data_IF_735297821078
#
_entry.id   IF_735297821078
#
_cell.length_a   1.000
_cell.length_b   1.000
_cell.length_c   1.000
_cell.angle_alpha   90.00
_cell.angle_beta   90.00
_cell.angle_gamma   90.00
#
_symmetry.space_group_name_H-M   'P 1'
#
loop_
_entity.id
_entity.type
_entity.pdbx_description
1 polymer ?
#
# COMPACT_ATOMS: atom_id res chain seq x y z
N UNK A 1 2.08 8.16 18.28
CA UNK A 1 0.68 8.39 18.86
C UNK A 1 -0.17 7.11 19.30
N UNK A 2 -0.52 6.51 19.95
CA UNK A 2 -1.22 5.48 20.31
C UNK A 2 -2.36 5.21 19.93
N UNK A 3 -3.07 4.38 18.83
CA UNK A 3 -3.75 4.11 18.36
C UNK A 3 -5.21 3.79 19.40
N UNK A 4 -6.08 4.79 19.41
CA UNK A 4 -7.97 3.99 20.34
C UNK A 4 -8.88 4.37 19.69
N UNK A 5 -9.33 2.86 20.49
CA UNK A 5 -10.33 2.81 18.97
C UNK A 5 -11.83 2.95 19.97
N UNK A 6 -12.44 3.86 18.91
CA UNK A 6 -13.26 4.58 19.26
C UNK A 6 -14.46 3.61 19.52
N UNK A 7 -15.44 4.28 20.00
CA UNK A 7 -16.93 3.66 19.81
C UNK A 7 -17.29 3.50 18.34
N UNK A 8 -17.32 1.91 18.07
CA UNK A 8 -18.00 1.96 16.41
C UNK A 8 -19.45 2.66 16.10
N UNK A 9 -19.00 3.11 14.80
CA UNK A 9 -20.24 3.74 13.65
C UNK A 9 -21.14 2.69 12.90
N UNK A 10 -22.29 3.03 12.99
CA UNK A 10 -22.55 1.68 11.95
C UNK A 10 -22.66 2.39 10.84
N UNK A 11 -21.80 0.90 9.86
CA UNK A 11 -21.53 0.81 8.76
C UNK A 11 -21.95 2.49 7.22
N UNK A 12 -21.50 3.00 6.95
CA UNK A 12 -22.55 3.65 6.10
C UNK A 12 -22.76 3.15 4.87
N UNK A 13 -24.36 3.46 4.52
CA UNK A 13 -25.07 2.73 3.43
C UNK A 13 -24.08 2.94 2.20
N UNK A 14 -24.07 1.86 1.52
CA UNK A 14 -23.76 2.09 -0.03
C UNK A 14 -24.34 3.16 -0.48
N UNK A 15 -23.60 4.23 -1.11
CA UNK A 15 -24.24 5.07 -1.54
C UNK A 15 -23.55 5.07 -3.36
N UNK A 16 -24.30 4.30 -4.03
CA UNK A 16 -24.08 4.11 -5.96
C UNK A 16 -23.58 5.51 -6.24
N UNK A 17 -24.08 6.78 -5.85
CA UNK A 17 -23.97 8.49 -6.46
C UNK A 17 -22.90 8.82 -5.78
N UNK A 18 -22.07 7.55 -5.20
CA UNK A 18 -20.54 8.00 -4.45
C UNK A 18 -19.42 8.92 -5.78
N UNK A 19 -19.27 10.41 -5.71
CA UNK A 19 -18.19 10.55 -6.61
C UNK A 19 -16.46 10.66 -5.66
N UNK A 20 -16.43 9.54 -6.21
CA UNK A 20 -14.64 9.89 -5.46
C UNK A 20 -14.12 11.35 -5.58
N UNK A 21 -13.60 11.48 -4.61
CA UNK A 21 -12.88 13.03 -4.57
C UNK A 21 -11.21 12.92 -4.69
N UNK A 22 -10.73 11.32 -5.19
CA UNK A 22 -9.23 11.57 -6.04
C UNK A 22 -9.37 11.72 -7.03
N UNK A 23 -8.62 12.45 -7.61
CA UNK A 23 -8.22 13.03 -9.12
C UNK A 23 -6.75 13.02 -9.86
N UNK A 24 -6.65 12.24 -10.22
CA UNK A 24 -4.79 11.90 -10.74
C UNK A 24 -4.73 12.80 -11.66
N UNK A 25 -4.19 13.86 -11.41
CA UNK A 25 -3.71 14.96 -12.20
C UNK A 25 -2.22 15.02 -13.21
N UNK A 26 -1.66 14.13 -12.67
CA UNK A 26 -0.78 13.82 -13.56
C UNK A 26 0.08 12.45 -13.20
N UNK A 27 0.86 11.88 -13.90
CA UNK A 27 1.50 10.45 -14.00
C UNK A 27 2.65 10.36 -14.88
N UNK A 28 3.95 10.29 -14.16
CA UNK A 28 5.28 9.85 -15.12
C UNK A 28 5.73 8.63 -15.16
N UNK A 29 6.25 8.31 -16.15
CA UNK A 29 7.26 6.83 -16.30
C UNK A 29 8.75 7.26 -15.52
N UNK A 30 8.75 6.27 -14.53
CA UNK A 30 10.43 6.88 -14.00
C UNK A 30 11.32 6.13 -14.42
N UNK A 31 11.31 4.88 -14.21
CA UNK A 31 12.26 3.55 -14.28
C UNK A 31 11.68 2.21 -14.54
N UNK A 32 12.34 1.61 -15.34
CA UNK A 32 11.70 0.23 -15.52
C UNK A 32 13.48 -0.73 -14.66
N UNK A 33 13.04 -1.75 -13.95
CA UNK A 33 14.24 -2.58 -13.19
C UNK A 33 14.23 -3.70 -13.39
N UNK A 34 14.64 -4.81 -13.95
CA UNK A 34 14.50 -6.15 -14.23
C UNK A 34 15.38 -7.07 -13.11
N UNK A 35 14.95 -7.61 -12.23
CA UNK A 35 15.87 -8.56 -11.07
C UNK A 35 15.69 -9.83 -11.48
N UNK A 36 16.52 -10.60 -11.47
CA UNK A 36 16.48 -11.75 -11.43
C UNK A 36 17.66 -12.57 -10.26
N UNK A 37 16.44 -13.65 -9.10
CA UNK A 37 16.48 -13.90 -7.83
C UNK A 37 16.25 -15.36 -8.33
N UNK A 38 17.34 -16.29 -7.84
CA UNK A 38 16.91 -18.01 -7.86
C UNK A 38 16.48 -18.02 -6.40
N UNK A 39 16.00 -18.90 -6.61
CA UNK A 39 14.89 -19.22 -5.64
C UNK A 39 16.07 -19.76 -4.22
N UNK A 40 16.37 -19.41 -2.99
CA UNK A 40 17.15 -20.07 -1.99
C UNK A 40 16.71 -21.65 -1.34
N UNK A 41 15.37 -21.94 -1.47
CA UNK A 41 15.06 -23.28 -1.37
C UNK A 41 14.92 -24.41 -2.30
N UNK A 42 14.87 -23.58 -4.07
CA UNK A 42 14.40 -24.29 -5.12
C UNK A 42 15.65 -24.02 -6.15
N UNK A 43 16.91 -24.32 -6.08
CA UNK A 43 18.28 -24.34 -7.05
C UNK A 43 17.68 -23.66 -8.14
N UNK A 44 16.63 -24.31 -8.76
CA UNK A 44 16.65 -24.10 -10.45
C UNK A 44 15.46 -23.27 -10.79
N UNK A 45 14.52 -23.16 -9.56
CA UNK A 45 13.88 -22.11 -10.03
C UNK A 45 14.06 -20.51 -10.02
N UNK A 46 14.12 -20.02 -10.95
CA UNK A 46 14.78 -18.22 -11.28
C UNK A 46 13.28 -17.54 -11.02
N UNK A 47 13.16 -16.71 -10.31
CA UNK A 47 12.10 -15.45 -10.22
C UNK A 47 12.56 -14.06 -10.96
N UNK A 48 11.71 -13.80 -12.04
CA UNK A 48 12.02 -12.50 -12.66
C UNK A 48 10.67 -11.50 -11.92
N UNK A 49 11.59 -10.88 -11.53
CA UNK A 49 10.44 -9.14 -11.05
C UNK A 49 11.02 -7.97 -12.32
N UNK A 50 9.99 -7.61 -12.45
CA UNK A 50 9.77 -6.64 -13.25
C UNK A 50 9.42 -5.41 -11.88
N UNK A 51 10.08 -4.55 -11.70
CA UNK A 51 9.97 -3.26 -11.30
C UNK A 51 9.82 -2.07 -11.87
N UNK A 52 8.77 -1.54 -11.58
CA UNK A 52 8.25 -0.61 -12.21
C UNK A 52 8.01 0.70 -10.83
N UNK A 53 8.69 1.31 -11.91
CA UNK A 53 8.86 3.29 -10.72
C UNK A 53 7.64 4.28 -11.58
N UNK A 54 6.52 4.60 -10.64
CA UNK A 54 5.86 5.80 -11.32
C UNK A 54 5.41 6.73 -10.00
N UNK A 55 5.93 8.07 -10.73
CA UNK A 55 5.50 9.15 -9.85
C UNK A 55 4.00 9.73 -10.44
N UNK A 56 3.35 9.81 -9.32
CA UNK A 56 1.66 10.12 -9.79
C UNK A 56 1.55 11.03 -8.62
N UNK A 57 0.93 12.58 -9.58
CA UNK A 57 0.35 13.40 -9.16
C UNK A 57 -1.32 13.58 -8.43
N UNK A 58 -1.52 13.15 -7.35
CA UNK A 58 -3.20 13.04 -7.00
C UNK A 58 -3.69 14.22 -6.20
N UNK A 59 -4.62 14.72 -6.29
CA UNK A 59 -5.49 15.86 -5.94
C UNK A 59 -6.76 15.39 -5.17
N UNK A 60 -7.60 15.78 -4.05
CA UNK A 60 -7.96 15.43 -3.30
C UNK A 60 -8.09 13.95 -1.93
N UNK A 61 -6.89 13.54 -2.01
CA UNK A 61 -6.33 13.12 -0.92
C UNK A 61 -6.42 13.42 0.25
N UNK A 62 -7.16 12.66 1.57
CA UNK A 62 -7.17 12.89 2.72
C UNK A 62 -5.34 13.68 3.13
N UNK A 63 -6.55 14.99 4.17
CA UNK A 63 -5.25 16.13 4.71
C UNK A 63 -4.72 15.47 5.90
N UNK A 64 -5.41 14.74 6.79
CA UNK A 64 -5.39 13.62 7.67
C UNK A 64 -4.58 12.16 7.57
N UNK A 65 -4.12 11.74 8.89
CA UNK A 65 -4.02 10.19 8.93
C UNK A 65 -4.81 9.19 8.71
N UNK A 66 -4.83 8.29 7.78
CA UNK A 66 -6.19 7.43 7.46
C UNK A 66 -6.16 6.21 7.97
N UNK A 67 -7.27 5.75 8.09
CA UNK A 67 -7.34 3.94 8.20
C UNK A 67 -7.95 3.15 6.99
N UNK A 68 -7.61 2.53 6.07
CA UNK A 68 -8.41 1.58 5.45
C UNK A 68 -8.57 0.43 5.95
N UNK A 69 -10.22 -0.34 5.71
CA UNK A 69 -10.67 -1.49 6.18
C UNK A 69 -10.33 -2.67 4.24
N UNK A 70 -9.30 -4.26 4.73
CA UNK A 70 -9.58 -4.85 3.71
C UNK A 70 -10.50 -6.12 3.82
N UNK A 71 -11.46 -5.84 3.19
CA UNK A 71 -12.13 -7.50 3.60
C UNK A 71 -12.05 -8.39 3.02
N UNK A 72 -12.37 -9.63 2.85
CA UNK A 72 -12.31 -11.24 2.02
C UNK A 72 -13.27 -11.00 1.42
N UNK A 73 -13.11 -11.70 -0.04
CA UNK A 73 -14.38 -12.01 -0.95
C UNK A 73 -15.68 -12.33 -0.38
N UNK A 74 -16.74 -12.26 -0.58
CA UNK A 74 -18.14 -12.31 -0.04
C UNK A 74 -18.12 -13.78 -0.16
N UNK A 75 -19.13 -14.07 1.46
CA UNK A 75 -19.28 -15.30 0.96
C UNK A 75 -20.77 -15.92 0.27
N UNK A 76 -21.43 -17.13 0.12
CA UNK A 76 -22.48 -17.53 -0.39
C UNK A 76 -23.55 -16.93 0.14
N UNK A 77 -23.32 -16.19 1.62
CA UNK A 77 -24.37 -15.72 2.16
C UNK A 77 -24.33 -13.87 1.71
N UNK A 78 -23.35 -13.53 1.30
CA UNK A 78 -22.73 -12.34 0.72
C UNK A 78 -22.03 -11.34 2.18
N UNK A 79 -21.59 -11.62 2.98
CA UNK A 79 -21.21 -11.51 3.88
C UNK A 79 -19.92 -11.29 3.89
N UNK A 80 -19.30 -10.73 4.19
CA UNK A 80 -17.47 -10.18 4.19
C UNK A 80 -16.89 -10.00 5.51
N UNK A 81 -15.51 -10.89 5.73
CA UNK A 81 -14.82 -10.63 6.74
C UNK A 81 -13.92 -9.93 6.80
N UNK A 82 -13.92 -9.08 7.55
CA UNK A 82 -12.83 -8.50 7.49
C UNK A 82 -11.41 -8.75 8.21
N UNK A 83 -10.31 -8.44 6.84
CA UNK A 83 -9.35 -8.81 6.48
C UNK A 83 -7.46 -8.32 7.19
N UNK A 84 -8.01 -7.21 7.03
CA UNK A 84 -6.78 -6.46 8.15
C UNK A 84 -7.07 -5.18 7.76
N UNK A 85 -6.63 -4.51 8.77
CA UNK A 85 -6.64 -2.71 9.13
C UNK A 85 -5.46 -2.39 8.74
N UNK A 86 -5.41 -0.92 7.54
CA UNK A 86 -4.20 -0.79 7.08
C UNK A 86 -4.41 0.73 8.16
N UNK A 87 -3.24 1.52 8.53
CA UNK A 87 -3.53 2.70 9.17
C UNK A 87 -2.20 3.52 8.04
N UNK A 88 -2.54 4.51 7.63
CA UNK A 88 -1.90 5.45 6.92
C UNK A 88 -1.68 6.67 7.40
N UNK A 89 -0.15 7.13 7.22
CA UNK A 89 -0.31 8.52 7.68
C UNK A 89 0.74 8.93 7.11
N UNK A 90 0.33 10.39 7.23
CA UNK A 90 1.24 11.22 6.40
C UNK A 90 3.02 11.67 7.12
N UNK A 91 3.85 11.56 6.92
CA UNK A 91 5.34 11.98 7.00
C UNK A 91 5.92 12.78 5.78
N UNK A 92 6.94 13.20 6.66
CA UNK A 92 7.55 14.90 5.51
C UNK A 92 8.48 13.56 4.92
N UNK A 93 9.01 14.28 3.56
CA UNK A 93 9.89 13.74 2.91
C UNK A 93 11.03 13.01 3.63
N UNK A 94 11.70 14.29 4.33
CA UNK A 94 12.77 14.29 5.45
C UNK A 94 12.98 12.32 6.02
N UNK A 95 11.73 12.26 6.50
CA UNK A 95 11.31 11.25 7.47
C UNK A 95 11.07 10.00 6.29
N UNK A 96 10.38 9.99 5.11
CA UNK A 96 10.47 9.12 4.11
C UNK A 96 11.45 8.28 3.47
N UNK A 97 12.34 10.00 3.11
CA UNK A 97 13.70 9.02 2.51
C UNK A 97 13.98 8.66 3.77
N UNK A 98 14.47 8.15 5.07
CA UNK A 98 14.55 7.54 6.26
C UNK A 98 14.43 6.39 5.52
N UNK A 99 13.22 5.94 5.61
CA UNK A 99 12.78 4.62 5.70
C UNK A 99 12.82 4.15 4.06
N UNK A 100 12.64 4.36 3.06
CA UNK A 100 13.66 4.43 1.84
C UNK A 100 14.50 3.81 1.58
N UNK A 101 15.85 4.74 1.54
CA UNK A 101 17.14 4.54 1.97
C UNK A 101 17.70 3.53 3.02
N UNK A 102 17.36 3.82 4.05
CA UNK A 102 17.44 2.84 5.00
C UNK A 102 16.86 1.22 5.19
N UNK A 103 15.93 0.97 4.32
CA UNK A 103 14.94 0.06 4.18
C UNK A 103 15.70 -0.94 3.03
N UNK A 104 16.54 0.17 2.07
CA UNK A 104 17.71 -0.75 1.17
C UNK A 104 18.98 -1.17 1.82
N UNK A 105 19.61 -0.17 2.72
CA UNK A 105 20.58 -1.22 3.31
C UNK A 105 20.07 -2.54 4.15
N UNK A 106 18.79 -2.67 4.63
CA UNK A 106 18.20 -3.92 5.40
C UNK A 106 18.40 -4.64 4.41
N UNK A 107 17.91 -4.54 3.06
CA UNK A 107 18.20 -5.69 2.01
C UNK A 107 19.24 -6.27 1.72
N UNK A 108 20.55 -5.19 1.82
CA UNK A 108 21.56 -6.02 1.68
C UNK A 108 22.67 -6.07 2.66
N UNK A 109 22.12 -6.17 3.78
CA UNK A 109 22.41 -7.20 5.21
C UNK A 109 22.34 -8.40 5.23
N UNK A 110 21.35 -8.64 4.47
CA UNK A 110 20.38 -10.09 4.28
C UNK A 110 21.02 -11.14 3.74
N UNK A 111 22.57 -10.60 2.67
CA UNK A 111 23.25 -11.29 1.45
C UNK A 111 24.29 -11.44 1.92
N UNK A 112 24.66 -11.39 3.53
CA UNK A 112 26.04 -11.67 4.14
C UNK A 112 26.00 -13.16 4.63
#
# INVERSE_FOLDING_TARGET
AAFRVGPGYARPEHNPDYVCPITVADQQYIDHTVEIVKSASYPTLITLYHLYTVEIVCLGLPSVDFTTLEFDAPDESGYRKLKYVHGWCWQQWSQIQRYLFEGSELKDRKTK
#
